data_IF_096741807873
#
_entry.id   IF_096741807873
#
_cell.length_a   1.000
_cell.length_b   1.000
_cell.length_c   1.000
_cell.angle_alpha   90.00
_cell.angle_beta   90.00
_cell.angle_gamma   90.00
#
_symmetry.space_group_name_H-M   'P 1'
#
loop_
_entity.id
_entity.type
_entity.pdbx_description
1 polymer ?
#
# COMPACT_ATOMS: atom_id res chain seq x y z
N UNK A 1 -20.15 -6.75 12.51
CA UNK A 1 -21.45 -7.66 12.88
C UNK A 1 -22.61 -7.77 11.96
N UNK A 2 -22.08 -9.94 11.73
CA UNK A 2 -23.03 -10.02 10.76
C UNK A 2 -24.40 -10.14 11.10
N UNK A 3 -25.23 -9.23 10.25
CA UNK A 3 -26.92 -9.78 10.62
C UNK A 3 -27.44 -10.78 9.58
N UNK A 4 -27.32 -12.04 10.21
CA UNK A 4 -28.05 -13.19 9.44
C UNK A 4 -29.74 -13.03 9.67
N UNK A 5 -30.20 -12.30 8.89
CA UNK A 5 -31.59 -12.49 8.41
C UNK A 5 -32.25 -13.77 8.35
N UNK A 6 -33.00 -13.92 9.73
CA UNK A 6 -34.17 -14.92 9.44
C UNK A 6 -34.94 -15.73 8.30
N UNK A 7 -34.27 -16.10 7.36
CA UNK A 7 -35.60 -16.26 6.06
C UNK A 7 -36.06 -17.43 6.15
N UNK A 8 -37.52 -17.61 6.00
CA UNK A 8 -38.30 -18.31 6.15
C UNK A 8 -38.23 -19.94 5.69
N UNK A 9 -39.16 -20.54 5.88
CA UNK A 9 -38.67 -22.22 5.61
C UNK A 9 -39.01 -22.61 3.98
N UNK A 10 -39.28 -21.29 3.23
CA UNK A 10 -39.48 -22.05 1.66
C UNK A 10 -38.41 -21.53 0.97
N UNK A 11 -37.90 -22.43 0.35
CA UNK A 11 -37.00 -22.68 -0.26
C UNK A 11 -35.79 -21.78 -1.19
N UNK A 12 -35.38 -21.20 -0.32
CA UNK A 12 -34.27 -20.17 -0.13
C UNK A 12 -32.83 -20.35 -0.48
N UNK A 13 -32.36 -19.68 -1.52
CA UNK A 13 -30.87 -19.98 -1.78
C UNK A 13 -30.25 -18.72 -1.03
N UNK A 14 -29.38 -20.01 -0.61
CA UNK A 14 -28.52 -18.74 0.21
C UNK A 14 -27.53 -17.97 -0.90
N UNK A 15 -27.45 -16.70 -1.43
CA UNK A 15 -26.84 -15.91 -2.01
C UNK A 15 -25.65 -15.56 -0.77
N UNK A 16 -24.21 -15.82 -0.39
CA UNK A 16 -23.61 -15.77 0.51
C UNK A 16 -23.03 -14.52 -0.53
N UNK A 17 -23.44 -13.31 -0.03
CA UNK A 17 -23.05 -11.82 -0.65
C UNK A 17 -21.63 -11.82 -0.80
N UNK A 18 -20.40 -12.24 -1.51
CA UNK A 18 -18.98 -12.41 -2.03
C UNK A 18 -18.60 -11.02 -2.12
N UNK A 19 -19.45 -10.08 -2.33
CA UNK A 19 -19.22 -8.40 -2.59
C UNK A 19 -18.71 -7.82 -1.88
N UNK A 20 -18.83 -7.98 -0.49
CA UNK A 20 -18.17 -7.34 0.53
C UNK A 20 -17.16 -7.61 1.12
N UNK A 21 -16.35 -8.72 0.42
CA UNK A 21 -14.56 -8.99 0.98
C UNK A 21 -14.02 -8.34 0.18
N UNK A 22 -14.44 -8.24 -1.13
CA UNK A 22 -13.97 -7.37 -2.43
C UNK A 22 -13.16 -5.89 -1.71
N UNK A 23 -14.50 -5.35 -1.14
CA UNK A 23 -14.08 -3.81 -0.84
C UNK A 23 -13.19 -3.91 0.58
N UNK A 24 -13.20 -4.53 1.40
CA UNK A 24 -12.66 -4.23 2.19
C UNK A 24 -10.86 -4.13 2.19
N UNK A 25 -10.47 -5.41 0.91
CA UNK A 25 -9.34 -5.06 0.58
C UNK A 25 -8.51 -4.06 -0.06
N UNK A 26 -9.77 -3.65 -1.25
CA UNK A 26 -9.65 -2.43 -1.60
C UNK A 26 -9.25 -1.35 -0.78
N UNK A 27 -10.26 -1.11 0.48
CA UNK A 27 -9.83 -0.10 1.16
C UNK A 27 -8.71 0.47 1.90
N UNK A 28 -8.17 -1.76 2.52
CA UNK A 28 -6.35 -1.45 3.17
C UNK A 28 -5.40 -1.47 2.26
N UNK A 29 -5.64 -1.21 1.09
CA UNK A 29 -4.39 -0.69 0.03
C UNK A 29 -4.95 0.59 -0.20
N UNK A 30 -5.88 0.77 -0.49
CA UNK A 30 -5.86 2.41 -0.14
C UNK A 30 -5.21 3.11 1.27
N UNK A 31 -5.99 2.46 2.29
CA UNK A 31 -5.69 3.11 3.74
C UNK A 31 -3.86 2.56 3.78
N UNK A 32 -3.10 2.18 3.08
CA UNK A 32 -1.30 1.80 3.31
C UNK A 32 -1.55 2.68 2.37
N UNK A 33 -1.39 2.45 1.36
CA UNK A 33 -0.84 3.89 0.13
C UNK A 33 -0.86 5.47 0.63
N UNK A 34 -2.02 5.21 1.54
CA UNK A 34 -2.44 6.88 2.44
C UNK A 34 -1.46 6.67 3.40
N UNK A 35 -1.52 5.84 4.04
CA UNK A 35 -0.03 5.84 5.40
C UNK A 35 1.69 5.87 4.62
N UNK A 36 1.58 5.42 3.98
CA UNK A 36 2.77 5.45 3.43
C UNK A 36 3.49 6.77 2.82
N UNK A 37 2.60 7.04 1.91
CA UNK A 37 2.56 8.29 1.88
C UNK A 37 2.43 9.39 2.42
N UNK A 38 1.81 9.45 3.54
CA UNK A 38 1.61 10.68 5.06
C UNK A 38 2.98 10.16 5.68
N UNK A 39 3.58 9.02 5.91
CA UNK A 39 5.09 8.94 5.97
C UNK A 39 6.39 9.31 5.29
N UNK A 40 6.23 9.30 4.21
CA UNK A 40 7.21 10.29 3.55
C UNK A 40 7.25 11.42 3.25
N UNK A 41 6.15 12.11 3.76
CA UNK A 41 5.57 13.09 4.10
C UNK A 41 5.93 14.36 5.21
N UNK A 42 6.20 13.51 6.32
CA UNK A 42 6.92 13.19 7.71
C UNK A 42 8.14 13.04 7.83
N UNK A 43 9.21 12.83 6.52
CA UNK A 43 10.46 12.94 6.75
C UNK A 43 10.67 14.29 6.59
N UNK A 44 12.39 13.79 7.55
CA UNK A 44 13.67 14.78 7.50
C UNK A 44 13.97 15.24 5.81
N UNK A 45 13.93 16.27 6.01
CA UNK A 45 15.00 17.25 4.79
C UNK A 45 16.29 16.92 4.76
N UNK A 46 17.10 16.74 3.72
CA UNK A 46 18.48 16.48 3.50
C UNK A 46 19.15 17.91 2.84
N UNK A 47 19.98 18.48 3.18
CA UNK A 47 20.58 19.68 3.19
C UNK A 47 21.89 19.24 2.45
N UNK A 48 22.28 19.48 1.19
CA UNK A 48 23.43 18.77 1.19
C UNK A 48 24.41 20.64 0.28
N UNK A 49 25.67 20.57 1.33
CA UNK A 49 26.21 21.79 0.95
C UNK A 49 27.62 21.75 1.09
N UNK A 50 28.51 22.24 -0.49
CA UNK A 50 29.48 22.16 -0.86
C UNK A 50 30.32 23.34 -0.74
N UNK A 51 31.06 23.58 0.38
CA UNK A 51 31.94 24.16 1.33
C UNK A 51 33.36 24.18 0.84
N UNK A 52 34.54 25.08 1.23
CA UNK A 52 35.59 25.01 1.21
C UNK A 52 36.13 26.44 1.87
N UNK A 53 36.93 26.09 3.02
CA UNK A 53 37.62 26.87 4.15
C UNK A 53 38.85 26.18 4.59
N UNK A 54 39.52 27.28 4.58
CA UNK A 54 41.06 27.38 5.24
C UNK A 54 41.27 26.79 6.23
N UNK A 55 40.59 27.00 7.43
CA UNK A 55 40.48 27.02 8.86
C UNK A 55 39.20 26.34 9.35
N UNK A 56 39.45 25.13 10.05
CA UNK A 56 38.51 24.19 11.02
C UNK A 56 37.85 25.22 11.32
N UNK A 57 36.07 25.19 11.62
CA UNK A 57 35.10 25.28 11.79
C UNK A 57 33.16 24.55 11.98
N UNK A 58 32.98 25.46 12.43
CA UNK A 58 31.00 24.89 12.39
C UNK A 58 30.45 25.22 11.85
N UNK A 59 29.24 24.72 10.39
CA UNK A 59 28.95 25.27 9.54
C UNK A 59 26.97 24.92 10.40
N UNK A 60 26.48 25.77 10.76
CA UNK A 60 24.98 25.52 11.30
C UNK A 60 23.58 25.89 10.74
N UNK A 61 22.98 25.17 10.43
CA UNK A 61 21.84 25.87 9.99
C UNK A 61 20.47 25.58 11.44
N UNK A 62 19.99 26.46 11.69
CA UNK A 62 18.81 26.95 12.19
C UNK A 62 17.65 26.76 11.32
N UNK A 63 16.24 26.88 11.69
CA UNK A 63 14.77 26.54 11.70
C UNK A 63 13.85 27.44 12.18
N UNK A 64 12.88 27.95 11.41
CA UNK A 64 11.68 28.68 12.67
C UNK A 64 10.69 27.93 11.92
N UNK A 65 9.82 27.32 12.75
CA UNK A 65 8.72 27.04 12.68
C UNK A 65 7.46 27.98 12.27
N UNK A 66 6.41 27.69 11.58
CA UNK A 66 5.49 29.34 11.42
C UNK A 66 5.09 30.09 12.18
N UNK A 67 4.89 29.65 13.54
CA UNK A 67 4.50 30.63 14.91
C UNK A 67 5.37 30.98 15.44
N UNK A 68 6.91 30.53 14.98
CA UNK A 68 8.03 30.54 16.18
C UNK A 68 8.84 31.45 16.13
N UNK A 69 10.42 31.50 17.07
CA UNK A 69 11.02 31.93 16.63
C UNK A 69 12.37 31.27 17.13
N UNK A 70 13.66 31.63 16.12
CA UNK A 70 14.73 30.39 16.81
C UNK A 70 15.18 29.94 17.31
N UNK A 71 15.57 29.12 17.84
CA UNK A 71 15.65 28.11 18.60
C UNK A 71 17.22 27.56 18.92
N UNK A 72 18.24 27.31 19.93
CA UNK A 72 19.72 26.54 19.79
C UNK A 72 18.98 25.00 19.95
N UNK A 73 18.03 24.76 20.11
CA UNK A 73 17.21 23.44 20.08
C UNK A 73 16.74 23.01 18.54
N UNK A 74 16.44 23.93 18.10
CA UNK A 74 16.30 23.89 16.62
C UNK A 74 17.07 24.34 15.57
N UNK A 75 18.37 23.19 15.75
CA UNK A 75 19.88 23.43 15.04
C UNK A 75 20.25 22.42 14.69
N UNK A 76 20.48 22.42 13.29
CA UNK A 76 22.40 21.25 13.24
C UNK A 76 23.30 21.70 12.69
N UNK A 77 24.17 21.04 13.06
CA UNK A 77 25.46 21.59 12.84
C UNK A 77 26.82 20.78 12.28
N UNK A 78 27.29 21.02 12.29
CA UNK A 78 28.41 20.05 11.26
C UNK A 78 30.16 20.49 10.90
N UNK A 79 30.69 20.00 11.55
CA UNK A 79 32.38 20.46 11.39
C UNK A 79 32.87 20.74 10.14
N UNK A 80 33.01 21.67 9.79
CA UNK A 80 34.19 21.74 8.71
C UNK A 80 35.73 21.50 9.07
N UNK A 81 36.17 20.79 8.10
CA UNK A 81 37.67 20.31 7.79
C UNK A 81 38.17 21.21 6.80
N UNK A 82 39.36 21.62 6.67
CA UNK A 82 39.90 21.79 5.44
C UNK A 82 40.22 20.54 4.72
N UNK A 83 40.52 20.72 3.19
CA UNK A 83 40.08 19.65 2.33
C UNK A 83 38.97 18.85 2.11
N UNK A 84 37.72 19.08 3.14
CA UNK A 84 36.73 18.46 2.68
C UNK A 84 35.71 18.76 2.45
N UNK A 85 35.15 18.83 1.43
CA UNK A 85 33.98 19.84 0.37
C UNK A 85 32.83 19.45 0.53
N UNK A 86 32.28 18.11 1.16
CA UNK A 86 30.87 18.08 0.85
C UNK A 86 30.13 17.79 2.34
N UNK A 87 28.82 17.87 2.99
CA UNK A 87 28.66 17.83 4.31
C UNK A 87 27.35 17.83 3.67
N UNK A 88 26.38 16.93 4.20
CA UNK A 88 25.33 16.82 4.15
C UNK A 88 24.59 16.31 5.69
N UNK A 89 23.29 17.67 6.19
CA UNK A 89 22.77 17.09 7.57
C UNK A 89 21.28 17.59 7.26
N UNK A 90 20.28 16.87 8.40
CA UNK A 90 19.12 16.49 8.31
C UNK A 90 18.31 17.69 9.03
N UNK A 91 17.24 18.11 8.33
CA UNK A 91 16.61 19.12 9.14
C UNK A 91 15.32 18.25 8.87
N UNK A 92 14.44 19.31 9.87
CA UNK A 92 12.57 18.58 9.88
C UNK A 92 12.26 18.65 8.43
N UNK A 93 10.94 18.32 8.58
CA UNK A 93 10.43 18.13 7.04
C UNK A 93 10.12 19.67 6.64
N UNK A 94 10.06 19.86 4.84
CA UNK A 94 10.18 21.44 4.50
C UNK A 94 8.40 21.82 5.09
N UNK A 95 6.96 20.92 4.86
CA UNK A 95 6.01 21.38 5.58
C UNK A 95 5.87 21.92 6.90
N UNK A 96 7.00 21.75 7.47
CA UNK A 96 7.01 22.50 9.31
C UNK A 96 7.69 23.65 9.31
N UNK A 97 8.49 23.52 8.15
CA UNK A 97 9.37 25.09 8.24
C UNK A 97 9.22 26.21 7.60
N UNK A 98 9.43 27.36 7.75
CA UNK A 98 8.67 28.52 7.62
C UNK A 98 10.26 29.04 6.50
N UNK A 99 11.22 29.19 7.32
CA UNK A 99 12.78 30.16 6.95
C UNK A 99 13.59 29.03 7.40
N UNK A 100 15.49 29.13 6.98
CA UNK A 100 16.00 28.36 7.47
C UNK A 100 17.27 29.44 7.59
N UNK A 101 18.01 29.79 8.93
CA UNK A 101 19.07 30.68 8.95
C UNK A 101 20.53 29.78 8.87
N UNK A 102 21.16 30.70 7.99
CA UNK A 102 22.44 29.16 8.04
C UNK A 102 23.25 30.37 8.66
N UNK A 103 24.35 29.64 8.88
CA UNK A 103 25.64 30.42 9.85
C UNK A 103 26.75 29.81 9.51
N UNK A 104 27.46 30.07 8.17
CA UNK A 104 28.20 29.65 7.80
C UNK A 104 29.65 29.47 8.63
N UNK A 105 30.11 30.22 9.50
CA UNK A 105 31.28 29.94 9.87
C UNK A 105 31.22 30.27 11.25
N UNK A 106 31.50 30.27 12.60
CA UNK A 106 31.82 30.16 13.97
C UNK A 106 33.00 30.98 13.92
N UNK A 107 33.15 32.50 14.21
CA UNK A 107 34.32 32.88 14.16
C UNK A 107 35.04 33.32 12.75
N UNK A 108 35.90 34.20 12.92
CA UNK A 108 36.81 34.85 11.85
C UNK A 108 37.29 33.83 10.83
N UNK A 109 37.30 33.95 9.62
CA UNK A 109 37.96 32.94 8.49
C UNK A 109 37.38 33.56 7.28
N UNK A 110 38.02 32.87 6.12
CA UNK A 110 36.83 32.80 5.09
C UNK A 110 36.62 31.34 4.47
N UNK A 111 35.06 31.32 4.06
CA UNK A 111 34.52 30.03 3.42
C UNK A 111 33.66 30.79 2.16
N UNK A 112 33.92 29.63 1.71
CA UNK A 112 33.14 29.78 -0.07
C UNK A 112 32.17 28.47 -0.33
N UNK A 113 30.99 28.65 -0.29
CA UNK A 113 29.72 27.84 -0.62
C UNK A 113 29.44 27.95 -1.66
N UNK A 114 29.93 26.75 -2.42
CA UNK A 114 29.85 26.62 -3.96
C UNK A 114 28.41 26.25 -4.62
N UNK A 115 27.41 25.25 -3.40
CA UNK A 115 26.40 25.13 -4.09
C UNK A 115 26.11 24.11 -2.22
N UNK A 116 24.24 24.74 -2.42
CA UNK A 116 23.61 24.69 -1.26
C UNK A 116 22.14 24.10 -2.18
N UNK A 117 21.95 23.01 -1.85
CA UNK A 117 20.61 22.47 -1.93
C UNK A 117 19.91 21.44 -1.10
N UNK A 118 18.24 21.55 -0.62
CA UNK A 118 17.89 21.13 0.00
C UNK A 118 16.46 20.04 -0.28
N UNK A 119 16.75 19.19 0.30
CA UNK A 119 15.82 17.75 -0.62
C UNK A 119 15.28 16.89 0.09
N UNK A 120 13.93 16.36 -0.01
CA UNK A 120 13.07 15.89 0.41
C UNK A 120 12.00 15.29 -0.39
N UNK A 121 11.64 13.68 -0.69
CA UNK A 121 11.07 12.90 -1.24
C UNK A 121 9.53 13.75 -1.03
N UNK A 122 9.01 13.80 -2.69
CA UNK A 122 7.70 14.51 -3.02
C UNK A 122 7.69 15.57 -3.27
N UNK A 123 8.98 16.42 -2.92
CA UNK A 123 9.37 18.30 -2.58
C UNK A 123 10.26 18.68 -4.37
N UNK A 124 9.79 19.03 -4.92
CA UNK A 124 11.14 19.83 -5.70
C UNK A 124 12.41 19.77 -4.97
N UNK A 125 13.21 19.89 -5.32
CA UNK A 125 14.46 20.74 -4.79
C UNK A 125 14.71 22.05 -5.04
N UNK A 126 14.90 22.65 -3.80
CA UNK A 126 15.05 24.18 -3.08
C UNK A 126 16.75 24.27 -3.84
N UNK A 127 17.04 24.62 -4.91
CA UNK A 127 18.69 25.52 -4.91
C UNK A 127 19.03 26.76 -4.54
N UNK A 128 19.39 26.95 -3.51
CA UNK A 128 19.91 27.64 -2.77
C UNK A 128 20.53 28.85 -3.40
N UNK A 129 20.36 30.25 -4.37
CA UNK A 129 20.69 31.23 -4.74
C UNK A 129 21.21 32.47 -4.00
N UNK A 130 22.69 32.43 -4.30
CA UNK A 130 23.19 33.55 -2.86
C UNK A 130 23.22 35.09 -3.40
N UNK A 131 23.17 35.22 -4.93
CA UNK A 131 23.63 36.75 -5.38
C UNK A 131 22.55 37.74 -4.95
N UNK A 132 20.93 37.19 -4.23
CA UNK A 132 19.93 38.27 -4.10
C UNK A 132 20.49 38.90 -2.68
N UNK A 133 21.31 37.74 -1.86
CA UNK A 133 21.88 38.17 -0.65
C UNK A 133 22.43 39.44 -0.98
N UNK A 134 23.62 39.75 -1.93
CA UNK A 134 24.36 40.76 -2.13
C UNK A 134 23.86 42.34 -2.21
N UNK A 135 22.19 42.04 -2.24
CA UNK A 135 21.35 43.90 -2.12
C UNK A 135 21.30 43.63 -0.75
N UNK A 136 21.28 42.50 0.18
CA UNK A 136 20.44 42.76 1.34
C UNK A 136 21.86 43.20 2.56
N UNK A 137 23.02 44.02 2.36
CA UNK A 137 23.71 44.38 3.23
C UNK A 137 22.96 45.40 4.26
N UNK A 138 23.48 45.63 5.65
CA UNK A 138 23.91 44.61 6.03
C UNK A 138 22.89 44.36 7.01
N UNK A 139 21.93 43.73 7.67
CA UNK A 139 21.81 43.30 9.08
C UNK A 139 22.95 41.76 9.87
N UNK A 140 23.87 41.71 9.21
CA UNK A 140 24.88 40.85 9.54
C UNK A 140 26.18 41.33 10.11
N UNK A 141 25.97 41.11 11.59
CA UNK A 141 26.82 42.22 12.37
C UNK A 141 28.59 40.93 12.03
N UNK A 142 29.31 41.30 11.47
CA UNK A 142 30.98 40.66 11.62
C UNK A 142 31.61 40.23 10.09
N UNK A 143 30.39 40.21 9.23
CA UNK A 143 30.43 40.22 7.61
C UNK A 143 31.66 40.99 7.00
N UNK A 144 32.98 40.86 6.68
CA UNK A 144 34.19 42.00 5.90
C UNK A 144 33.94 41.66 4.09
N UNK A 145 33.35 40.54 3.78
CA UNK A 145 33.19 40.60 2.56
C UNK A 145 32.02 39.62 1.92
N UNK A 146 31.28 39.77 0.98
CA UNK A 146 30.08 38.92 0.81
C UNK A 146 30.55 39.07 -1.15
N UNK A 147 30.42 38.08 -1.51
CA UNK A 147 31.37 37.72 -3.09
C UNK A 147 30.58 36.81 -3.55
N UNK A 148 29.07 37.19 -4.37
CA UNK A 148 28.35 35.66 -4.84
C UNK A 148 29.21 35.30 -6.44
N UNK A 149 29.26 34.22 -6.49
CA UNK A 149 29.59 33.38 -7.76
C UNK A 149 28.88 33.43 -8.68
N UNK A 150 29.24 33.87 -9.89
CA UNK A 150 28.29 33.57 -11.15
C UNK A 150 27.48 32.32 -11.15
N UNK A 151 28.20 30.90 -10.93
CA UNK A 151 26.84 29.93 -10.49
C UNK A 151 26.08 29.74 -9.30
N UNK A 152 26.03 30.63 -8.59
CA UNK A 152 25.41 31.20 -7.53
C UNK A 152 25.18 30.89 -5.99
N UNK A 153 26.97 30.60 -6.09
CA UNK A 153 27.42 29.91 -4.56
C UNK A 153 27.93 31.11 -4.32
N UNK A 154 29.35 30.94 -3.02
CA UNK A 154 29.51 32.54 -2.32
C UNK A 154 30.43 32.50 -1.43
N UNK A 155 31.50 33.57 -1.62
CA UNK A 155 32.44 33.34 -0.91
C UNK A 155 32.27 34.44 0.31
N UNK A 156 32.40 34.30 1.45
CA UNK A 156 32.56 35.08 2.72
C UNK A 156 33.34 35.21 3.60
N UNK A 157 34.05 36.44 3.75
CA UNK A 157 35.17 36.63 5.07
C UNK A 157 34.67 37.22 6.13
N UNK A 158 34.62 36.88 7.50
CA UNK A 158 33.98 37.24 8.41
C UNK A 158 35.06 37.65 9.22
N UNK A 159 35.12 38.69 9.74
CA UNK A 159 36.57 39.73 10.65
C UNK A 159 36.01 39.40 12.66
N UNK A 160 35.00 39.80 12.66
CA UNK A 160 34.59 39.64 13.89
C UNK A 160 32.76 39.01 13.87
N UNK A 161 32.24 37.86 14.36
CA UNK A 161 30.97 37.35 14.63
C UNK A 161 30.65 35.73 13.66
N UNK A 162 29.62 35.95 13.93
CA UNK A 162 28.41 34.63 13.40
C UNK A 162 28.05 35.48 12.07
N UNK A 163 28.37 35.55 10.44
CA UNK A 163 27.90 36.02 9.83
C UNK A 163 26.29 35.00 9.34
N UNK A 164 25.14 35.36 9.08
CA UNK A 164 24.11 34.95 9.24
C UNK A 164 23.52 34.83 7.95
N UNK A 165 22.32 34.46 7.15
CA UNK A 165 21.53 34.27 6.34
C UNK A 165 20.43 33.90 6.54
N UNK A 166 19.48 34.25 5.88
CA UNK A 166 17.98 33.51 5.54
C UNK A 166 17.36 33.48 4.15
N UNK A 167 17.19 32.11 4.35
CA UNK A 167 16.87 31.04 3.00
C UNK A 167 15.27 31.22 3.24
N UNK A 168 14.44 31.23 2.47
CA UNK A 168 13.03 31.39 2.47
C UNK A 168 13.01 29.76 1.95
N UNK A 169 12.74 28.98 2.58
CA UNK A 169 12.35 27.10 1.88
C UNK A 169 10.80 26.81 2.11
N UNK A 170 10.13 27.43 0.86
CA UNK A 170 8.93 26.97 0.64
C UNK A 170 9.00 25.60 -0.47
N UNK A 171 9.13 24.49 0.68
CA UNK A 171 8.99 22.94 -0.67
C UNK A 171 7.66 23.38 -0.92
N UNK A 172 7.83 23.33 -2.76
CA UNK A 172 6.86 23.24 -3.57
C UNK A 172 6.77 21.30 -3.77
N UNK A 173 5.73 21.28 -3.91
CA UNK A 173 5.19 19.42 -4.29
C UNK A 173 5.49 19.68 -5.73
N UNK A 174 6.13 18.55 -5.81
CA UNK A 174 6.06 17.84 -6.95
C UNK A 174 4.89 17.35 -7.37
N UNK A 175 4.20 17.50 -7.85
CA UNK A 175 2.71 17.10 -8.31
C UNK A 175 2.65 16.36 -9.53
N UNK A 176 3.87 15.94 -10.29
CA UNK A 176 3.95 15.05 -11.18
C UNK A 176 4.50 13.79 -10.17
N UNK A 177 5.27 14.01 -9.32
CA UNK A 177 5.42 12.20 -8.38
C UNK A 177 4.42 12.55 -7.78
N UNK A 178 3.44 13.57 -6.81
CA UNK A 178 2.10 12.96 -6.33
C UNK A 178 1.59 12.21 -7.32
N UNK A 179 0.99 12.62 -8.56
CA UNK A 179 0.27 11.44 -9.36
C UNK A 179 0.48 10.64 -9.71
N UNK A 180 1.93 10.73 -9.93
CA UNK A 180 2.16 8.93 -10.37
C UNK A 180 2.37 8.12 -9.31
N UNK A 181 2.54 8.53 -7.57
CA UNK A 181 2.14 7.53 -6.82
C UNK A 181 0.60 7.51 -6.51
N UNK A 182 0.04 8.69 -7.19
CA UNK A 182 -1.79 8.14 -6.87
C UNK A 182 -2.09 6.79 -7.85
N UNK A 183 -1.52 7.19 -9.28
CA UNK A 183 -1.97 5.96 -10.43
C UNK A 183 -1.37 4.79 -9.51
N UNK A 184 -0.28 4.68 -9.26
CA UNK A 184 0.09 3.28 -8.52
C UNK A 184 -0.47 2.73 -8.21
N UNK A 185 -0.92 3.57 -7.00
CA UNK A 185 -1.66 2.94 -5.88
C UNK A 185 -3.21 2.67 -6.58
N UNK A 186 -3.34 3.41 -7.18
CA UNK A 186 -4.97 2.93 -8.05
C UNK A 186 -5.02 1.58 -8.94
N UNK A 187 -3.94 1.72 -9.56
CA UNK A 187 -3.55 0.22 -9.86
C UNK A 187 -3.63 -0.59 -9.46
N UNK A 188 -2.88 -0.96 -8.11
CA UNK A 188 -2.12 -1.76 -7.63
C UNK A 188 -3.53 -2.17 -7.11
N UNK A 189 -4.38 -1.60 -6.49
CA UNK A 189 -5.65 -1.15 -6.22
C UNK A 189 -7.02 -2.16 -7.03
N UNK A 190 -6.89 -1.75 -8.21
CA UNK A 190 -7.82 -2.63 -9.30
C UNK A 190 -7.23 -3.98 -9.42
N UNK A 191 -5.88 -3.87 -9.68
CA UNK A 191 -4.68 -5.23 -10.10
C UNK A 191 -5.35 -6.45 -9.09
N UNK A 192 -5.03 -5.55 -7.76
CA UNK A 192 -5.51 -7.43 -6.48
C UNK A 192 -6.87 -7.40 -6.85
N UNK A 193 -8.27 -6.13 -6.76
CA UNK A 193 -9.40 -6.58 -6.90
C UNK A 193 -9.43 -7.28 -7.85
N UNK A 194 -9.15 -7.43 -9.05
CA UNK A 194 -9.26 -8.25 -10.52
C UNK A 194 -8.65 -9.55 -9.99
N UNK A 195 -7.32 -10.24 -9.03
CA UNK A 195 -6.90 -11.46 -9.23
C UNK A 195 -7.82 -11.92 -7.70
N UNK A 196 -8.27 -11.20 -7.18
CA UNK A 196 -9.46 -11.99 -6.14
C UNK A 196 -10.66 -12.50 -6.66
N UNK A 197 -10.94 -11.80 -7.75
CA UNK A 197 -12.30 -11.64 -8.28
C UNK A 197 -12.31 -13.39 -9.27
N UNK A 198 -10.78 -12.96 -10.25
CA UNK A 198 -10.35 -14.26 -10.93
C UNK A 198 -10.00 -15.32 -9.78
N UNK A 199 -9.66 -15.46 -8.34
CA UNK A 199 -10.00 -16.50 -7.58
C UNK A 199 -11.16 -17.07 -7.01
N UNK A 200 -11.94 -16.00 -6.96
CA UNK A 200 -13.50 -16.26 -6.72
C UNK A 200 -14.19 -16.83 -8.06
N UNK A 201 -13.74 -16.71 -8.99
CA UNK A 201 -14.68 -16.84 -10.06
C UNK A 201 -13.87 -18.74 -10.26
N UNK A 202 -12.49 -19.00 -10.14
CA UNK A 202 -11.90 -19.92 -10.45
C UNK A 202 -12.18 -21.23 -9.76
N UNK A 203 -12.11 -20.54 -8.21
CA UNK A 203 -13.00 -21.08 -6.95
C UNK A 203 -13.88 -21.53 -7.05
N UNK A 204 -14.96 -21.13 -7.65
CA UNK A 204 -16.04 -21.71 -7.84
C UNK A 204 -16.59 -22.94 -7.22
N UNK A 205 -16.30 -23.29 -5.97
CA UNK A 205 -16.90 -24.23 -5.66
C UNK A 205 -18.33 -24.52 -6.25
N UNK A 206 -18.44 -25.58 -6.76
CA UNK A 206 -19.69 -26.24 -7.53
C UNK A 206 -20.59 -26.68 -6.24
N UNK A 207 -21.03 -26.36 -5.92
CA UNK A 207 -21.46 -26.92 -5.08
C UNK A 207 -23.20 -27.26 -5.89
N UNK A 208 -23.83 -28.55 -5.71
CA UNK A 208 -24.54 -29.19 -6.99
C UNK A 208 -25.57 -30.06 -6.00
N UNK A 209 -26.47 -30.83 -6.88
CA UNK A 209 -27.44 -31.59 -5.56
C UNK A 209 -27.19 -32.83 -6.99
N UNK A 210 -26.55 -34.22 -6.18
CA UNK A 210 -26.92 -35.01 -7.29
C UNK A 210 -28.05 -35.93 -6.58
N UNK A 211 -28.84 -35.92 -7.79
CA UNK A 211 -30.01 -37.04 -7.71
C UNK A 211 -30.05 -38.52 -8.22
N UNK A 212 -29.61 -39.18 -7.53
CA UNK A 212 -29.92 -40.81 -7.51
C UNK A 212 -31.84 -40.94 -7.91
N UNK A 213 -31.90 -42.05 -8.93
CA UNK A 213 -33.45 -42.53 -9.02
C UNK A 213 -33.26 -43.89 -9.55
N UNK A 214 -33.73 -45.09 -8.19
CA UNK A 214 -34.15 -46.19 -8.55
C UNK A 214 -35.77 -46.51 -8.24
N UNK A 215 -35.65 -47.45 -9.47
CA UNK A 215 -37.19 -48.01 -9.99
C UNK A 215 -37.48 -48.88 -8.37
N UNK A 216 -38.70 -49.13 -8.09
CA UNK A 216 -39.34 -49.65 -7.41
C UNK A 216 -39.36 -51.25 -7.76
N UNK A 217 -38.77 -52.18 -6.93
CA UNK A 217 -38.50 -53.71 -6.73
C UNK A 217 -36.78 -54.00 -7.46
N UNK A 218 -35.86 -52.64 -7.28
CA UNK A 218 -34.86 -52.87 -7.41
C UNK A 218 -34.07 -52.82 -6.23
N UNK A 219 -33.80 -54.85 -5.62
CA UNK A 219 -33.49 -54.59 -4.28
C UNK A 219 -31.44 -54.53 -4.86
N UNK A 220 -31.14 -53.68 -4.04
CA UNK A 220 -29.93 -53.43 -3.21
C UNK A 220 -28.89 -54.58 -2.62
N UNK A 221 -28.10 -54.97 -2.47
CA UNK A 221 -27.57 -56.35 -2.21
C UNK A 221 -27.44 -55.33 -0.65
N UNK A 222 -27.67 -54.59 -0.43
CA UNK A 222 -27.64 -53.61 1.33
C UNK A 222 -28.84 -52.43 1.44
N UNK A 223 -29.23 -52.93 2.17
CA UNK A 223 -30.85 -51.72 2.69
C UNK A 223 -29.69 -50.56 2.88
N UNK A 224 -28.47 -50.09 3.13
CA UNK A 224 -27.37 -49.37 3.65
C UNK A 224 -26.13 -48.22 2.87
N UNK A 225 -27.19 -48.93 1.82
CA UNK A 225 -26.00 -48.40 0.36
C UNK A 225 -25.84 -47.06 0.60
N UNK A 226 -26.76 -45.62 0.73
CA UNK A 226 -26.82 -44.02 1.32
C UNK A 226 -26.11 -44.02 1.79
N UNK A 227 -25.69 -44.92 2.97
CA UNK A 227 -24.51 -44.72 4.25
C UNK A 227 -23.46 -45.21 3.95
N UNK A 228 -23.16 -46.50 3.12
CA UNK A 228 -21.91 -47.12 2.32
C UNK A 228 -21.66 -45.54 1.42
N UNK A 229 -22.75 -45.18 0.84
CA UNK A 229 -22.31 -44.30 -0.14
C UNK A 229 -21.34 -42.71 0.52
N UNK A 230 -22.50 -42.20 1.76
CA UNK A 230 -21.73 -41.22 2.40
C UNK A 230 -19.95 -41.71 3.19
N UNK A 231 -20.11 -42.64 3.11
CA UNK A 231 -19.04 -42.83 4.32
C UNK A 231 -17.35 -42.60 2.62
N UNK A 232 -18.44 -43.12 1.72
CA UNK A 232 -16.88 -43.49 0.52
C UNK A 232 -16.89 -42.04 0.21
N UNK A 233 -17.65 -41.08 0.26
CA UNK A 233 -17.91 -39.39 -0.03
C UNK A 233 -18.32 -38.38 1.59
N UNK A 234 -17.08 -38.17 2.06
CA UNK A 234 -17.13 -37.98 3.57
C UNK A 234 -17.94 -36.21 3.45
N UNK A 235 -17.65 -36.15 2.24
CA UNK A 235 -18.04 -34.32 1.79
C UNK A 235 -19.76 -34.38 1.13
N UNK A 236 -20.41 -35.44 1.08
CA UNK A 236 -21.83 -35.65 0.51
C UNK A 236 -22.77 -36.27 1.28
N UNK A 237 -23.53 -35.23 1.55
CA UNK A 237 -24.73 -35.64 2.92
C UNK A 237 -26.05 -35.78 2.02
N UNK A 238 -27.04 -36.90 2.38
CA UNK A 238 -28.04 -37.25 2.03
C UNK A 238 -29.33 -35.72 2.75
N UNK A 239 -29.94 -35.06 1.82
CA UNK A 239 -30.36 -34.15 2.09
C UNK A 239 -31.91 -34.73 1.92
N UNK A 240 -32.00 -35.43 0.98
CA UNK A 240 -33.81 -35.65 1.28
C UNK A 240 -34.11 -37.21 0.29
N UNK A 241 -35.00 -38.00 0.68
CA UNK A 241 -35.54 -38.86 0.49
C UNK A 241 -36.96 -38.99 -0.15
N UNK A 242 -37.23 -38.82 -1.61
CA UNK A 242 -38.78 -38.87 -1.99
C UNK A 242 -38.99 -39.95 -2.63
N UNK A 243 -39.96 -40.42 -2.38
CA UNK A 243 -40.99 -41.68 -3.29
C UNK A 243 -41.93 -41.23 -4.68
N UNK A 244 -41.99 -41.53 -5.87
CA UNK A 244 -42.76 -40.65 -6.87
C UNK A 244 -42.57 -42.42 -7.89
N UNK A 245 -43.70 -42.41 -8.25
CA UNK A 245 -44.59 -43.18 -9.02
C UNK A 245 -43.96 -44.06 -9.15
N UNK A 246 -42.96 -45.32 -8.50
CA UNK A 246 -42.57 -46.51 -8.94
C UNK A 246 -41.13 -45.87 -8.70
N UNK A 247 -40.80 -44.65 -8.10
CA UNK A 247 -39.50 -44.92 -7.81
C UNK A 247 -38.74 -44.08 -6.74
N UNK A 248 -37.98 -44.36 -5.86
CA UNK A 248 -37.41 -43.98 -4.72
C UNK A 248 -35.69 -42.83 -5.44
N UNK A 249 -36.26 -41.72 -4.96
CA UNK A 249 -35.10 -40.83 -5.01
C UNK A 249 -34.11 -40.01 -4.24
N UNK A 250 -32.80 -40.46 -4.14
CA UNK A 250 -32.12 -39.76 -3.38
C UNK A 250 -31.50 -38.29 -3.65
N UNK A 251 -31.52 -37.40 -3.15
CA UNK A 251 -30.58 -36.03 -3.22
C UNK A 251 -29.97 -36.05 -2.02
N UNK A 252 -28.09 -35.99 -2.66
CA UNK A 252 -27.23 -35.76 -1.65
C UNK A 252 -27.13 -33.96 -2.07
N UNK A 253 -26.62 -33.43 -1.31
CA UNK A 253 -26.03 -32.32 -1.74
C UNK A 253 -24.20 -32.91 -1.12
N UNK A 254 -23.41 -31.62 -2.06
CA UNK A 254 -22.26 -31.41 -1.85
C UNK A 254 -21.52 -29.90 -1.60
N UNK A 255 -20.95 -29.86 -1.07
CA UNK A 255 -20.37 -28.49 -0.49
C UNK A 255 -19.22 -27.89 -1.33
N UNK A 256 -18.56 -29.13 -1.82
CA UNK A 256 -17.05 -29.05 -2.42
C UNK A 256 -16.52 -29.73 -2.84
N UNK A 257 -17.26 -30.42 -4.36
CA UNK A 257 -16.48 -31.32 -4.90
C UNK A 257 -15.39 -30.62 -5.82
N UNK A 258 -14.40 -30.91 -5.76
CA UNK A 258 -12.95 -30.78 -6.26
C UNK A 258 -13.41 -31.46 -7.13
N UNK A 259 -13.61 -30.70 -8.93
CA UNK A 259 -13.92 -31.87 -9.58
C UNK A 259 -13.52 -32.83 -10.80
N UNK A 260 -11.80 -32.88 -10.02
CA UNK A 260 -11.73 -34.52 -10.14
C UNK A 260 -12.61 -35.32 -9.49
N UNK A 261 -13.26 -34.80 -8.30
CA UNK A 261 -13.66 -36.25 -7.69
C UNK A 261 -15.60 -37.16 -8.19
N UNK A 262 -16.22 -35.55 -8.75
CA UNK A 262 -17.58 -35.63 -9.23
C UNK A 262 -17.35 -37.07 -10.32
N UNK A 263 -16.78 -36.81 -11.47
CA UNK A 263 -17.19 -37.69 -12.72
C UNK A 263 -16.46 -39.25 -11.85
N UNK A 264 -15.32 -39.02 -10.63
CA UNK A 264 -14.67 -40.45 -10.25
C UNK A 264 -15.94 -40.61 -9.51
N UNK A 265 -16.72 -40.32 -9.07
CA UNK A 265 -18.26 -40.91 -8.30
C UNK A 265 -19.01 -41.19 -8.94
N UNK A 266 -19.43 -40.62 -10.17
CA UNK A 266 -20.05 -41.07 -10.77
C UNK A 266 -19.99 -42.65 -11.82
N UNK A 267 -18.51 -42.56 -12.34
CA UNK A 267 -17.95 -43.75 -12.78
C UNK A 267 -18.19 -44.96 -11.66
N UNK A 268 -17.52 -44.40 -10.56
CA UNK A 268 -17.43 -45.65 -9.44
C UNK A 268 -18.85 -45.68 -8.71
N UNK A 269 -20.21 -45.06 -8.81
CA UNK A 269 -21.37 -45.52 -8.42
C UNK A 269 -21.80 -46.26 -10.01
N UNK A 270 -21.59 -46.03 -11.09
CA UNK A 270 -22.50 -46.35 -12.68
C UNK A 270 -21.15 -48.04 -12.67
N UNK A 271 -20.25 -48.02 -12.06
CA UNK A 271 -19.27 -48.89 -12.62
C UNK A 271 -19.87 -50.09 -11.53
N UNK A 272 -20.46 -49.80 -10.05
CA UNK A 272 -21.14 -51.04 -9.29
C UNK A 272 -22.37 -50.88 -9.53
N UNK A 273 -23.11 -50.36 -10.08
CA UNK A 273 -24.45 -50.24 -10.25
C UNK A 273 -25.13 -49.91 -11.38
N UNK A 274 -24.60 -50.37 -12.62
CA UNK A 274 -24.88 -49.80 -13.92
C UNK A 274 -26.66 -49.87 -14.66
N UNK A 275 -27.11 -50.38 -13.73
CA UNK A 275 -29.07 -49.80 -13.54
C UNK A 275 -29.38 -48.70 -13.12
N UNK A 276 -28.55 -47.47 -12.54
CA UNK A 276 -28.78 -46.39 -11.45
C UNK A 276 -29.17 -44.93 -12.54
N UNK A 277 -29.91 -44.69 -12.73
CA UNK A 277 -30.08 -43.34 -13.66
C UNK A 277 -29.29 -42.26 -12.38
N UNK A 278 -28.09 -41.42 -12.66
CA UNK A 278 -27.59 -40.85 -11.45
C UNK A 278 -27.74 -39.15 -12.94
N UNK A 279 -28.83 -38.08 -12.34
CA UNK A 279 -29.28 -36.77 -12.56
C UNK A 279 -28.06 -36.30 -12.00
N UNK A 280 -27.35 -35.60 -12.28
CA UNK A 280 -26.74 -34.44 -11.77
C UNK A 280 -26.82 -33.24 -12.56
N UNK A 281 -27.63 -32.56 -11.12
CA UNK A 281 -28.19 -30.40 -10.77
C UNK A 281 -26.80 -29.86 -10.72
N UNK A 282 -26.40 -29.55 -11.21
CA UNK A 282 -25.10 -28.18 -10.71
C UNK A 282 -25.77 -26.59 -10.55
N UNK A 283 -25.98 -26.26 -9.50
CA UNK A 283 -26.73 -24.96 -9.21
C UNK A 283 -26.05 -24.01 -9.90
N UNK A 284 -25.89 -23.70 -11.14
CA UNK A 284 -25.44 -22.39 -11.74
C UNK A 284 -25.26 -22.15 -13.19
N UNK A 285 -25.45 -23.44 -13.48
CA UNK A 285 -25.64 -23.28 -15.54
C UNK A 285 -27.23 -23.56 -15.57
N UNK A 286 -27.43 -22.36 -16.13
CA UNK A 286 -29.20 -22.46 -16.38
C UNK A 286 -29.25 -23.22 -17.93
N UNK A 287 -28.11 -24.57 -18.23
CA UNK A 287 -28.40 -25.37 -19.46
C UNK A 287 -28.26 -26.59 -18.55
N UNK A 288 -29.68 -27.19 -18.33
CA UNK A 288 -29.70 -28.76 -18.51
C UNK A 288 -29.01 -29.03 -18.94
N UNK A 289 -27.79 -30.32 -18.93
CA UNK A 289 -27.66 -31.12 -19.88
C UNK A 289 -27.34 -32.85 -19.09
#
# INVERSE_FOLDING_TARGET
MIWLDKVSAAGGRFRVCLLETGGWIAFAVIAFAVQYFLGLQTGRAAVSVEIETSLPGTFKIYWRHPAGFYKESDSVAVSLMPGRHRYALAIPSLLALSDLRVDPLDGPGTISIRNMSIRQPLYLPVHVDFRPFQQMHPAMQGLAAFNPDQDGGVTLTSTIGDPWFVVECKGLVNLRTLASWLAAAVLAGVVLNLLLHSRVLRGGRRCGILQVEIPEGHRFCSDKWPEDLAVMLPDVHLRRTTERAGWRIYQFAFARAASTDLETVIDTVQRHHPTLHLHLQLNGSGEEN
#
